data_IF_802818671367
#
_entry.id   IF_802818671367
#
_cell.length_a   1.000
_cell.length_b   1.000
_cell.length_c   1.000
_cell.angle_alpha   90.00
_cell.angle_beta   90.00
_cell.angle_gamma   90.00
#
_symmetry.space_group_name_H-M   'P 1'
#
loop_
_entity.id
_entity.type
_entity.pdbx_description
1 polymer ?
#
# COMPACT_ATOMS: atom_id res chain seq x y z
N UNK A 1 1.83 0.56 26.68
CA UNK A 1 1.11 -0.13 25.71
C UNK A 1 1.66 0.43 24.09
N UNK A 2 1.71 -0.65 23.16
CA UNK A 2 2.56 -0.35 21.91
C UNK A 2 1.22 0.57 21.18
N UNK A 3 0.49 1.36 20.63
CA UNK A 3 -0.12 1.96 20.44
C UNK A 3 0.02 1.04 18.65
N UNK A 4 -1.13 0.45 18.55
CA UNK A 4 -1.96 -0.07 16.88
C UNK A 4 -1.67 1.26 15.76
N UNK A 5 -0.55 0.52 14.88
CA UNK A 5 -0.85 1.38 13.42
C UNK A 5 -1.87 1.02 12.46
N UNK A 6 -2.86 1.82 12.21
CA UNK A 6 -3.21 1.66 11.35
C UNK A 6 -3.54 2.34 9.62
N UNK A 7 -3.24 1.73 9.00
CA UNK A 7 -3.04 1.91 7.34
C UNK A 7 -4.07 1.67 6.62
N UNK A 8 -4.92 2.62 5.73
CA UNK A 8 -5.41 2.60 4.90
C UNK A 8 -4.86 2.53 3.41
N UNK A 9 -4.59 1.20 2.52
CA UNK A 9 -3.82 1.44 1.54
C UNK A 9 -5.04 1.36 -0.09
N UNK A 10 -4.72 1.78 -1.02
CA UNK A 10 -5.61 1.49 -2.00
C UNK A 10 -4.26 1.28 -3.56
N UNK A 11 -4.56 0.87 -3.96
CA UNK A 11 -3.85 0.56 -5.39
C UNK A 11 -5.09 0.95 -6.51
N UNK A 12 -4.52 1.24 -7.62
CA UNK A 12 -5.28 1.68 -8.90
C UNK A 12 -4.41 1.43 -9.84
N UNK A 13 -4.92 0.16 -10.70
CA UNK A 13 -4.08 0.12 -12.15
C UNK A 13 -5.04 0.17 -13.17
N UNK A 14 -4.06 0.64 -14.42
CA UNK A 14 -4.55 0.61 -15.57
C UNK A 14 -3.81 -0.47 -16.52
N UNK A 15 -4.70 -1.38 -17.39
CA UNK A 15 -4.21 -2.26 -17.77
C UNK A 15 -3.54 -2.46 -19.16
N UNK A 16 -4.31 -1.29 -19.98
CA UNK A 16 -4.45 -0.63 -21.11
C UNK A 16 -2.91 0.17 -21.31
N UNK A 17 -2.71 0.84 -20.40
CA UNK A 17 -1.34 1.50 -20.20
C UNK A 17 -0.26 1.49 -19.02
N UNK A 18 -0.52 0.06 -18.72
CA UNK A 18 0.19 -0.98 -17.92
C UNK A 18 0.69 0.31 -16.30
N UNK A 19 -0.17 1.32 -16.34
CA UNK A 19 0.42 2.26 -14.96
C UNK A 19 -0.83 1.66 -13.82
N UNK A 20 0.05 1.86 -12.69
CA UNK A 20 0.18 1.89 -11.26
C UNK A 20 -0.10 3.24 -10.46
N UNK A 21 -0.76 3.37 -9.52
CA UNK A 21 -0.63 4.64 -8.52
C UNK A 21 -1.49 3.98 -7.34
N UNK A 22 -0.57 4.26 -6.17
CA UNK A 22 -1.33 3.92 -4.63
C UNK A 22 -0.77 5.06 -4.00
N UNK A 23 -1.45 4.73 -2.91
CA UNK A 23 -2.05 5.69 -1.76
C UNK A 23 -2.15 5.28 -0.83
N UNK A 24 -1.44 5.44 0.41
CA UNK A 24 -1.82 5.10 1.59
C UNK A 24 -2.20 6.21 2.78
N UNK A 25 -2.66 6.27 4.06
CA UNK A 25 -3.24 6.66 5.17
C UNK A 25 -2.80 5.98 5.91
N UNK A 26 -1.74 6.47 7.21
CA UNK A 26 -0.99 5.42 8.26
C UNK A 26 -1.82 6.47 9.40
N UNK A 27 -1.85 5.88 10.31
CA UNK A 27 -2.00 6.60 11.66
C UNK A 27 -1.47 5.45 12.64
N UNK A 28 -1.00 6.51 13.27
CA UNK A 28 -0.08 6.06 14.93
C UNK A 28 0.14 7.01 15.72
N UNK A 29 0.65 6.54 16.97
CA UNK A 29 0.99 7.62 18.13
C UNK A 29 1.46 9.02 17.65
N UNK A 30 2.37 9.38 16.64
CA UNK A 30 2.89 10.29 16.03
C UNK A 30 1.78 11.21 15.57
N UNK A 31 1.14 10.33 14.38
CA UNK A 31 -0.19 11.37 14.20
C UNK A 31 -0.34 10.28 12.77
N UNK A 32 -1.30 11.44 11.65
CA UNK A 32 -1.65 11.13 10.82
C UNK A 32 -0.22 11.37 9.44
N UNK A 33 0.12 10.58 8.68
CA UNK A 33 0.60 10.89 7.36
C UNK A 33 0.01 9.98 6.55
N UNK A 34 0.46 10.40 5.06
CA UNK A 34 0.30 9.32 3.81
C UNK A 34 0.80 9.74 3.03
N UNK A 35 1.24 8.91 2.17
CA UNK A 35 1.86 9.07 0.54
C UNK A 35 1.28 8.35 -0.41
N UNK A 36 1.21 9.16 -1.52
CA UNK A 36 1.00 8.73 -3.06
C UNK A 36 1.82 8.44 -4.13
N UNK A 37 2.52 7.97 -4.75
CA UNK A 37 3.36 7.12 -5.60
C UNK A 37 2.56 6.59 -6.67
N UNK A 38 3.07 6.59 -7.66
CA UNK A 38 2.75 5.59 -9.07
C UNK A 38 4.12 5.75 -9.67
N UNK A 39 3.93 4.23 -10.59
CA UNK A 39 5.08 4.17 -11.87
C UNK A 39 4.21 3.39 -12.95
N UNK A 40 4.88 3.69 -14.14
CA UNK A 40 4.22 3.19 -15.50
C UNK A 40 5.55 1.64 -15.85
N UNK A 41 4.55 1.26 -17.01
CA UNK A 41 5.25 0.21 -17.22
C UNK A 41 5.47 -0.94 -16.59
N UNK A 42 4.61 -1.02 -15.80
CA UNK A 42 4.96 -2.63 -14.55
C UNK A 42 3.60 -3.12 -14.80
N UNK A 43 3.54 -4.39 -14.35
CA UNK A 43 2.26 -5.43 -14.49
C UNK A 43 1.72 -5.01 -13.02
N UNK A 44 0.25 -5.76 -12.93
CA UNK A 44 -0.25 -5.15 -11.54
C UNK A 44 0.03 -6.05 -10.27
N UNK A 45 0.70 -6.65 -10.10
CA UNK A 45 1.51 -7.68 -9.10
C UNK A 45 2.43 -6.27 -8.74
N UNK A 46 3.52 -6.19 -9.61
CA UNK A 46 4.20 -5.21 -9.27
C UNK A 46 4.16 -3.67 -8.67
N UNK A 47 2.89 -3.47 -8.77
CA UNK A 47 1.81 -2.32 -7.51
C UNK A 47 1.54 -2.51 -6.97
N UNK A 48 0.49 -3.78 -6.38
CA UNK A 48 0.66 -4.43 -5.74
C UNK A 48 1.69 -4.49 -4.50
N UNK A 49 3.16 -5.34 -4.66
CA UNK A 49 3.67 -5.50 -4.04
C UNK A 49 4.73 -4.00 -3.84
N UNK A 50 4.50 -2.77 -4.84
CA UNK A 50 5.51 -1.66 -4.25
C UNK A 50 4.45 -0.93 -3.30
N UNK A 51 3.14 -1.18 -3.23
CA UNK A 51 2.28 -0.33 -2.94
C UNK A 51 2.13 -1.01 -0.93
N UNK A 52 2.54 -1.98 -0.50
CA UNK A 52 2.40 -2.89 0.33
C UNK A 52 3.62 -2.33 0.70
N UNK A 53 5.05 -2.37 -0.01
CA UNK A 53 6.41 -2.31 0.28
C UNK A 53 6.55 -0.52 0.86
N UNK A 54 5.73 0.27 0.16
CA UNK A 54 6.21 1.45 0.91
C UNK A 54 5.11 1.60 1.85
N UNK A 55 4.03 1.62 1.96
CA UNK A 55 3.01 1.30 3.53
C UNK A 55 3.68 0.94 4.52
N UNK A 56 4.81 -0.20 4.61
CA UNK A 56 5.43 -0.72 5.61
C UNK A 56 6.93 -0.16 5.89
N UNK A 57 7.54 0.31 5.29
CA UNK A 57 8.71 1.39 5.00
C UNK A 57 8.33 2.06 6.31
N UNK A 58 9.75 2.58 7.33
CA UNK A 58 9.94 3.07 8.18
C UNK A 58 9.44 2.98 9.54
N UNK A 59 8.34 1.56 9.56
CA UNK A 59 7.88 1.34 10.80
C UNK A 59 9.09 0.76 11.11
N UNK A 60 8.90 0.38 13.18
CA UNK A 60 9.58 -0.06 13.59
C UNK A 60 9.66 -1.21 13.88
N UNK A 61 10.40 -2.11 13.95
CA UNK A 61 10.87 -3.77 14.23
C UNK A 61 9.75 -3.97 15.35
N UNK A 62 9.06 -4.89 15.84
CA UNK A 62 7.88 -5.57 16.49
C UNK A 62 6.72 -4.57 16.59
N UNK A 63 6.25 -3.44 15.14
CA UNK A 63 5.39 -2.70 15.04
C UNK A 63 3.99 -3.83 15.21
N UNK A 64 2.78 -3.70 15.88
CA UNK A 64 1.45 -3.94 15.54
C UNK A 64 0.87 -3.35 14.49
N UNK A 65 0.76 -3.65 13.22
CA UNK A 65 -0.02 -2.83 12.56
C UNK A 65 -1.56 -3.86 11.75
N UNK A 66 -2.37 -3.10 11.53
CA UNK A 66 -3.59 -3.16 10.69
C UNK A 66 -3.96 -2.37 9.55
N UNK A 67 -3.73 -3.30 8.60
CA UNK A 67 -3.84 -2.47 7.54
C UNK A 67 -4.88 -3.02 6.83
N UNK A 68 -5.59 -1.95 6.19
CA UNK A 68 -6.76 -2.38 5.18
C UNK A 68 -6.72 -1.98 4.08
N UNK A 69 -7.17 -2.61 2.97
CA UNK A 69 -6.92 -2.27 1.87
C UNK A 69 -8.13 -2.86 0.81
N UNK A 70 -8.03 -1.60 -0.49
CA UNK A 70 -9.19 -1.88 -1.79
C UNK A 70 -8.44 -3.06 -2.69
N UNK A 71 -7.16 -3.51 -2.74
CA UNK A 71 -6.47 -4.33 -3.61
C UNK A 71 -6.39 -5.75 -3.24
N UNK A 72 -7.12 -6.97 -4.27
CA UNK A 72 -7.07 -7.83 -3.93
C UNK A 72 -5.46 -8.82 -3.73
N UNK A 73 -4.54 -7.80 -4.64
CA UNK A 73 -3.32 -8.40 -4.77
C UNK A 73 -2.64 -8.10 -3.46
N UNK A 74 -2.49 -6.97 -2.80
CA UNK A 74 -1.94 -6.30 -1.57
C UNK A 74 -2.66 -7.70 -0.65
N UNK A 75 -3.75 -7.67 -0.31
CA UNK A 75 -4.55 -8.52 0.61
C UNK A 75 -4.12 -10.58 0.40
N UNK A 76 -3.45 -10.70 -0.88
CA UNK A 76 -3.00 -12.11 -1.07
C UNK A 76 -1.60 -12.34 -1.00
N UNK A 77 -0.38 -11.29 -0.68
CA UNK A 77 0.73 -11.48 -0.73
C UNK A 77 1.51 -12.26 0.91
N UNK A 78 0.72 -12.23 2.09
CA UNK A 78 1.06 -12.92 3.09
C UNK A 78 0.85 -13.86 2.87
N UNK A 79 -0.25 -14.74 1.76
CA UNK A 79 -0.45 -16.18 1.77
C UNK A 79 0.00 -16.86 0.71
N UNK A 80 0.43 -15.96 -0.34
CA UNK A 80 1.78 -16.40 -1.30
C UNK A 80 3.44 -16.59 -0.50
N UNK A 81 3.56 -15.45 0.30
CA UNK A 81 4.70 -15.87 1.45
C UNK A 81 4.99 -17.25 1.64
N UNK A 82 3.75 -17.48 2.57
CA UNK A 82 3.84 -18.34 3.26
C UNK A 82 4.12 -19.43 2.61
N UNK A 83 2.79 -20.15 1.60
CA UNK A 83 2.60 -20.90 0.40
C UNK A 83 2.97 -20.02 -0.86
N UNK A 84 4.44 -20.62 -1.45
CA UNK A 84 4.22 -19.68 -2.76
C UNK A 84 3.52 -20.87 -4.07
N UNK A 85 3.47 -22.05 -3.31
CA UNK A 85 2.50 -22.89 -4.14
C UNK A 85 4.24 -23.74 -5.30
N UNK A 86 3.46 -24.44 -6.25
CA UNK A 86 4.27 -25.05 -7.68
C UNK A 86 5.24 -24.00 -8.59
N UNK A 87 4.52 -23.04 -8.35
CA UNK A 87 4.94 -21.88 -9.30
C UNK A 87 5.32 -20.58 -8.35
N UNK A 88 6.54 -21.01 -8.19
CA UNK A 88 7.12 -19.30 -6.96
C UNK A 88 6.85 -18.47 -8.25
N UNK A 89 7.45 -17.23 -7.45
CA UNK A 89 7.51 -15.51 -8.42
C UNK A 89 8.69 -15.92 -8.80
N UNK A 90 8.67 -15.66 -9.80
CA UNK A 90 10.16 -15.58 -10.78
C UNK A 90 10.25 -13.76 -11.11
N UNK A 91 9.18 -12.87 -10.85
CA UNK A 91 10.06 -11.82 -11.02
C UNK A 91 9.68 -10.76 -9.87
N UNK A 92 10.39 -9.73 -9.72
CA UNK A 92 9.79 -9.15 -8.60
C UNK A 92 10.84 -9.27 -7.44
N UNK A 93 11.58 -10.15 -7.50
CA UNK A 93 12.03 -10.79 -6.35
C UNK A 93 12.69 -10.30 -5.09
N UNK A 94 13.16 -9.01 -5.52
CA UNK A 94 13.65 -7.88 -4.41
C UNK A 94 12.50 -7.45 -3.90
N UNK A 95 11.54 -7.27 -4.66
CA UNK A 95 9.83 -7.07 -3.58
C UNK A 95 9.70 -8.05 -2.60
N UNK A 96 9.75 -9.33 -3.09
CA UNK A 96 9.28 -10.25 -2.65
C UNK A 96 10.15 -10.37 -1.23
N UNK A 97 11.97 -10.41 -1.25
CA UNK A 97 13.00 -10.51 -0.46
C UNK A 97 12.30 -9.19 0.89
N UNK A 98 12.27 -7.76 0.37
CA UNK A 98 12.13 -6.81 1.35
C UNK A 98 10.62 -7.22 1.49
N UNK A 99 9.19 -7.70 1.27
CA UNK A 99 8.07 -7.62 1.95
C UNK A 99 8.49 -8.95 2.95
N UNK A 100 8.88 -10.25 2.82
CA UNK A 100 9.45 -11.45 3.83
C UNK A 100 9.91 -10.49 4.96
N UNK A 101 11.30 -9.91 4.55
CA UNK A 101 11.61 -9.22 5.51
C UNK A 101 10.75 -8.38 6.48
N UNK A 102 10.10 -7.66 5.77
CA UNK A 102 8.96 -6.38 6.74
C UNK A 102 7.73 -7.15 7.00
N UNK A 103 7.24 -8.21 6.63
CA UNK A 103 6.18 -9.17 7.59
C UNK A 103 6.90 -10.35 8.49
N UNK A 104 8.03 -10.36 8.40
CA UNK A 104 8.91 -11.05 9.55
C UNK A 104 9.14 -10.67 10.34
N UNK A 105 9.46 -8.74 10.75
CA UNK A 105 9.90 -7.89 11.61
C UNK A 105 8.64 -7.62 11.97
N UNK A 106 7.39 -8.00 11.90
CA UNK A 106 5.92 -7.04 12.17
C UNK A 106 5.45 -7.98 12.26
N UNK A 107 4.24 -7.65 13.35
CA UNK A 107 2.94 -8.16 13.35
C UNK A 107 1.81 -7.59 12.19
N UNK A 108 1.74 -7.68 11.67
CA UNK A 108 0.87 -7.25 10.02
C UNK A 108 -0.67 -7.86 10.19
N UNK A 109 -1.71 -7.55 10.21
CA UNK A 109 -3.15 -8.01 9.82
C UNK A 109 -3.19 -7.23 8.70
N UNK A 110 -3.88 -7.80 7.24
CA UNK A 110 -4.12 -7.19 6.93
C UNK A 110 -5.26 -7.48 6.05
N UNK A 111 -6.68 -6.62 5.98
CA UNK A 111 -7.86 -6.90 5.76
C UNK A 111 -8.14 -6.46 4.41
N UNK A 112 -9.10 -7.02 3.80
CA UNK A 112 -9.79 -6.27 2.73
C UNK A 112 -10.82 -6.00 2.50
N UNK A 113 -11.17 -4.65 2.27
CA UNK A 113 -12.58 -4.02 2.29
C UNK A 113 -12.78 -2.83 1.30
N UNK A 114 -14.43 -3.03 0.80
CA UNK A 114 -14.42 -1.86 -0.17
C UNK A 114 -14.39 -0.23 0.12
N UNK A 115 -13.98 0.52 -0.21
CA UNK A 115 -13.77 1.84 0.45
C UNK A 115 -15.76 2.54 0.42
N UNK A 116 -15.40 2.91 2.15
CA UNK A 116 -17.08 3.52 2.05
C UNK A 116 -16.73 5.25 2.07
N UNK A 117 -17.68 6.12 1.35
CA UNK A 117 -17.72 7.44 1.43
C UNK A 117 -17.16 7.76 2.96
N UNK A 118 -16.54 8.96 2.65
CA UNK A 118 -15.80 9.70 4.27
C UNK A 118 -15.18 8.90 5.19
N UNK A 119 -14.86 7.72 4.60
CA UNK A 119 -13.14 6.63 5.34
C UNK A 119 -11.93 7.05 4.87
N UNK A 120 -10.87 6.77 5.86
CA UNK A 120 -9.57 7.15 5.18
C UNK A 120 -9.36 6.10 4.13
N UNK A 121 -9.98 4.92 3.90
CA UNK A 121 -9.21 3.94 2.54
C UNK A 121 -10.19 4.55 1.56
N UNK A 122 -11.54 6.03 1.29
CA UNK A 122 -11.79 5.91 0.11
C UNK A 122 -10.95 7.15 -0.24
N UNK A 123 -10.36 8.06 0.71
CA UNK A 123 -9.30 9.09 0.71
C UNK A 123 -8.55 8.32 0.22
N UNK A 124 -7.85 7.27 0.55
CA UNK A 124 -6.72 6.63 -0.03
C UNK A 124 -6.95 6.24 -1.38
N UNK A 125 -7.88 5.29 -1.86
CA UNK A 125 -8.32 5.06 -3.19
C UNK A 125 -8.80 6.08 -4.25
N UNK A 126 -9.21 7.50 -4.21
CA UNK A 126 -9.21 8.89 -4.63
C UNK A 126 -7.84 9.31 -4.84
N UNK A 127 -6.75 9.30 -3.83
CA UNK A 127 -5.46 9.28 -3.88
C UNK A 127 -4.67 8.47 -4.83
N UNK A 128 -5.11 6.75 -4.75
CA UNK A 128 -4.29 5.98 -5.49
C UNK A 128 -4.46 6.22 -6.98
N UNK A 129 -5.82 6.85 -7.34
CA UNK A 129 -6.44 6.98 -8.97
C UNK A 129 -5.71 8.03 -9.62
N UNK A 130 -5.87 9.54 -8.71
CA UNK A 130 -5.14 10.46 -8.91
C UNK A 130 -3.42 10.03 -9.38
N UNK A 131 -3.35 9.72 -8.63
CA UNK A 131 -1.76 8.84 -8.91
C UNK A 131 -1.29 8.50 -9.75
N UNK A 132 -2.31 7.19 -10.46
CA UNK A 132 -1.90 6.83 -11.75
C UNK A 132 -1.85 7.31 -12.79
N UNK A 133 -3.09 8.50 -12.51
CA UNK A 133 -3.16 9.32 -13.68
C UNK A 133 -1.71 10.39 -13.87
N UNK A 134 -1.64 10.78 -12.82
CA UNK A 134 0.22 11.57 -12.70
C UNK A 134 1.02 10.18 -13.22
N UNK A 135 0.92 9.19 -12.79
CA UNK A 135 2.64 8.20 -13.47
C UNK A 135 2.46 8.21 -15.11
N UNK A 136 1.39 8.15 -15.35
CA UNK A 136 1.79 8.11 -17.03
C UNK A 136 2.56 9.11 -17.33
N UNK A 137 3.13 10.02 -16.83
CA UNK A 137 4.14 10.75 -17.05
C UNK A 137 5.88 11.08 -16.41
N UNK A 138 5.67 9.38 -15.60
CA UNK A 138 6.82 9.09 -15.10
C UNK A 138 6.25 8.55 -13.97
N UNK A 139 7.61 7.77 -13.10
CA UNK A 139 7.54 7.49 -11.64
C UNK A 139 7.52 8.42 -10.56
N UNK A 140 6.91 8.69 -9.90
CA UNK A 140 7.19 9.76 -8.51
C UNK A 140 6.46 8.98 -7.14
N UNK A 141 6.63 9.85 -5.91
CA UNK A 141 6.51 9.38 -4.59
C UNK A 141 6.06 11.04 -4.10
N UNK A 142 5.29 11.52 -3.50
CA UNK A 142 4.97 12.19 -2.32
C UNK A 142 4.45 12.13 -1.02
N UNK A 143 4.74 13.26 -0.04
CA UNK A 143 3.54 13.08 0.89
C UNK A 143 2.89 13.76 0.68
N UNK A 144 0.92 13.72 1.23
CA UNK A 144 0.35 13.85 0.94
C UNK A 144 -0.08 15.34 1.74
N UNK A 145 -0.40 16.08 1.26
CA UNK A 145 -0.23 17.83 2.58
C UNK A 145 -1.33 17.43 3.18
N UNK A 146 -0.82 18.12 4.74
CA UNK A 146 -1.65 17.85 5.99
C UNK A 146 -2.64 18.76 5.86
N UNK A 147 -3.01 19.69 4.71
CA UNK A 147 -4.51 20.20 5.01
C UNK A 147 -5.14 19.58 4.21
N UNK A 148 -4.54 18.28 3.40
CA UNK A 148 -5.81 17.01 2.92
C UNK A 148 -5.87 15.65 3.39
N UNK A 149 -4.59 15.49 3.97
CA UNK A 149 -5.12 14.60 5.54
C UNK A 149 -5.55 14.72 6.58
N UNK A 150 -6.33 15.93 6.94
CA UNK A 150 -6.91 16.25 7.62
C UNK A 150 -8.36 16.29 7.30
N UNK A 151 -9.13 15.55 5.74
CA UNK A 151 -9.85 15.48 5.38
C UNK A 151 -9.81 14.04 5.64
N UNK A 152 -8.93 13.09 5.70
CA UNK A 152 -9.23 11.92 5.26
C UNK A 152 -10.40 11.03 6.43
N UNK A 153 -10.75 11.15 7.51
CA UNK A 153 -11.03 10.83 8.65
C UNK A 153 -10.79 10.25 9.51
N UNK A 154 -9.45 10.12 9.40
CA UNK A 154 -8.82 9.37 10.00
C UNK A 154 -8.01 9.44 11.53
#
# INVERSE_FOLDING_TARGET
MSDTTRIWLAVSYAAPFRVGGWAFVRRDGAGVAGIAAGERRIAAGRASLLALAAALKDLPKGAEVELVTTDPGVAAIPATLADPGDTPPAEDLDLWAQLSTALGERRVRIVRQAPQPGTPLAFAAAWAEQARERARNGAFAFAIPKPNLAKAGA
#
